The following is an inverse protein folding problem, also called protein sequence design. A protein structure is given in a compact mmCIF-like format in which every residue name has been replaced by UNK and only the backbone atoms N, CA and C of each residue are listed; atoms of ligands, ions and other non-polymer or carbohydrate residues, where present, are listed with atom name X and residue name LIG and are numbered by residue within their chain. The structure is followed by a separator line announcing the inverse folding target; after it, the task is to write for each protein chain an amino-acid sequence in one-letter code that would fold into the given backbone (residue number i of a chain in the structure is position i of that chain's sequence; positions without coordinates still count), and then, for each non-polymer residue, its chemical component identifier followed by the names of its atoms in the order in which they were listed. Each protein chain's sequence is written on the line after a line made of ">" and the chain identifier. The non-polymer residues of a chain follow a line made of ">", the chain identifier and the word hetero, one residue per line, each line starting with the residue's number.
data_IF_243873332608
#
_entry.id   IF_243873332608
#
_cell.length_a   1.000
_cell.length_b   1.000
_cell.length_c   1.000
_cell.angle_alpha   90.00
_cell.angle_beta   90.00
_cell.angle_gamma   90.00
#
_symmetry.space_group_name_H-M   'P 1'
#
loop_
_entity.id
_entity.type
_entity.pdbx_description
1 polymer ?
#
# COMPACT_ATOMS: atom_id res chain seq x y z
N UNK A 1 -3.06 38.70 -0.63
CA UNK A 1 -2.11 39.85 -0.82
C UNK A 1 -0.61 39.77 -1.21
N UNK A 2 -0.04 39.99 -1.99
CA UNK A 2 1.28 40.64 -3.10
C UNK A 2 1.88 41.04 -2.02
N UNK A 3 2.69 40.48 -1.44
CA UNK A 3 3.96 40.87 -0.72
C UNK A 3 4.79 41.57 -1.70
N UNK A 4 5.15 43.13 -1.42
CA UNK A 4 6.24 43.71 -2.53
C UNK A 4 7.25 43.45 -1.53
N UNK A 5 8.66 43.88 -2.50
CA UNK A 5 9.91 43.77 -1.53
C UNK A 5 9.79 45.32 -0.73
N UNK A 6 9.11 45.83 -0.61
CA UNK A 6 8.97 47.25 -0.40
C UNK A 6 8.66 46.44 1.50
N UNK A 7 8.12 45.84 1.57
CA UNK A 7 7.19 45.35 2.49
C UNK A 7 8.63 44.43 3.96
N UNK A 8 9.65 44.12 2.88
CA UNK A 8 11.08 43.12 3.77
C UNK A 8 11.76 44.66 4.17
N UNK A 9 11.69 45.80 3.87
CA UNK A 9 12.31 46.96 4.55
C UNK A 9 14.18 46.45 3.81
N UNK A 10 14.21 46.28 2.51
CA UNK A 10 15.60 45.26 2.40
C UNK A 10 16.58 46.68 1.70
N UNK A 11 17.67 46.56 1.48
CA UNK A 11 18.56 47.41 1.48
C UNK A 11 18.15 47.32 -0.35
N UNK A 12 18.68 48.43 -1.22
CA UNK A 12 18.61 48.58 -2.28
C UNK A 12 19.24 46.98 -3.01
N UNK A 13 20.47 47.08 -2.84
CA UNK A 13 21.33 45.82 -3.12
C UNK A 13 20.77 44.34 -2.70
N UNK A 14 20.05 44.27 -1.77
CA UNK A 14 19.52 43.27 -0.86
C UNK A 14 18.03 42.82 -2.06
N UNK A 15 17.66 43.45 -1.96
CA UNK A 15 16.28 43.91 -3.05
C UNK A 15 16.35 43.50 -4.56
N UNK A 16 17.51 43.52 -4.98
CA UNK A 16 17.77 43.67 -6.56
C UNK A 16 18.13 42.10 -6.23
N UNK A 17 19.04 41.76 -5.29
CA UNK A 17 19.71 40.25 -5.34
C UNK A 17 18.61 39.25 -4.96
N UNK A 18 17.55 39.24 -4.66
CA UNK A 18 16.51 38.57 -4.28
C UNK A 18 15.25 38.96 -5.56
N UNK A 19 15.01 39.35 -6.14
CA UNK A 19 14.42 39.61 -7.14
C UNK A 19 15.27 38.79 -8.48
N UNK A 20 16.82 38.99 -8.57
CA UNK A 20 17.53 37.93 -8.81
C UNK A 20 16.96 36.74 -8.83
N UNK A 21 17.37 36.34 -7.53
CA UNK A 21 16.70 34.61 -6.84
C UNK A 21 15.52 34.19 -7.59
N UNK A 22 14.55 35.06 -7.08
CA UNK A 22 12.85 34.92 -7.75
C UNK A 22 12.67 34.68 -9.46
N UNK A 23 13.71 35.76 -10.01
CA UNK A 23 13.27 35.28 -11.41
C UNK A 23 14.11 33.84 -11.90
N UNK A 24 14.91 33.41 -11.47
CA UNK A 24 15.74 32.23 -11.50
C UNK A 24 14.72 31.16 -11.08
N UNK A 25 14.02 31.52 -9.75
CA UNK A 25 13.64 30.08 -9.57
C UNK A 25 12.00 30.04 -10.43
N UNK A 26 11.66 31.51 -10.88
CA UNK A 26 10.38 31.25 -12.05
C UNK A 26 10.77 30.69 -13.48
N UNK A 27 12.42 30.83 -13.50
CA UNK A 27 12.76 29.95 -14.90
C UNK A 27 12.74 28.42 -14.84
N UNK A 28 13.81 27.94 -13.41
CA UNK A 28 13.40 26.78 -13.45
C UNK A 28 11.96 26.19 -13.20
N UNK A 29 10.76 26.55 -12.58
CA UNK A 29 10.02 25.86 -12.57
C UNK A 29 8.69 26.01 -14.15
N UNK A 30 9.63 26.78 -14.90
CA UNK A 30 8.81 26.94 -16.22
C UNK A 30 8.38 25.63 -17.31
N UNK A 31 8.82 24.62 -16.52
CA UNK A 31 8.48 23.59 -17.73
C UNK A 31 7.37 22.49 -16.49
N UNK A 32 7.18 22.61 -15.70
CA UNK A 32 7.10 21.74 -14.37
C UNK A 32 5.43 21.95 -14.15
N UNK A 33 4.42 21.25 -15.11
CA UNK A 33 3.44 21.29 -15.28
C UNK A 33 2.66 21.35 -13.67
N UNK A 34 3.09 20.54 -12.57
CA UNK A 34 2.44 20.03 -11.79
C UNK A 34 2.21 21.13 -10.58
N UNK A 35 3.00 22.17 -11.15
CA UNK A 35 3.33 22.95 -9.59
C UNK A 35 3.26 24.34 -9.78
N UNK A 36 2.47 25.03 -9.14
CA UNK A 36 2.14 26.90 -8.74
C UNK A 36 3.20 27.64 -8.71
N UNK A 37 3.53 28.25 -9.80
CA UNK A 37 5.12 28.58 -9.68
C UNK A 37 4.68 30.13 -8.33
N UNK A 38 3.86 30.67 -8.21
CA UNK A 38 3.34 31.70 -7.54
C UNK A 38 3.29 31.67 -6.07
N UNK A 39 2.60 30.06 -5.96
CA UNK A 39 2.65 29.43 -4.52
C UNK A 39 4.47 29.40 -4.09
N UNK A 40 5.31 28.80 -4.54
CA UNK A 40 6.51 28.57 -4.49
C UNK A 40 7.71 29.64 -4.22
N UNK A 41 7.18 30.95 -4.70
CA UNK A 41 7.35 32.58 -4.79
C UNK A 41 6.57 32.84 -3.39
N UNK A 42 5.63 32.81 -3.32
CA UNK A 42 4.66 33.05 -1.77
C UNK A 42 5.71 32.71 -0.69
N UNK A 43 5.80 31.12 -0.68
CA UNK A 43 6.51 30.49 0.44
C UNK A 43 7.66 30.39 1.02
N UNK A 44 8.34 30.94 -0.78
CA UNK A 44 9.97 31.62 -0.61
C UNK A 44 10.03 33.16 0.62
N UNK A 45 9.48 34.01 -0.30
CA UNK A 45 8.82 35.45 0.66
C UNK A 45 8.65 35.33 1.89
N UNK A 46 7.72 34.25 2.32
CA UNK A 46 7.08 33.69 3.61
C UNK A 46 8.45 33.34 4.35
N UNK A 47 9.04 32.82 3.80
CA UNK A 47 10.43 32.08 4.74
C UNK A 47 11.40 33.42 4.87
N UNK A 48 11.93 33.92 4.04
CA UNK A 48 12.40 34.91 3.86
C UNK A 48 12.31 35.87 4.96
N UNK A 49 11.03 36.57 5.08
CA UNK A 49 10.54 37.32 6.03
C UNK A 49 10.73 36.65 7.18
N UNK A 50 10.43 35.55 7.60
CA UNK A 50 10.56 35.00 8.99
C UNK A 50 11.80 34.63 9.32
N UNK A 51 12.84 34.48 8.42
CA UNK A 51 14.27 34.49 9.20
C UNK A 51 14.90 35.76 9.49
N UNK A 52 14.35 37.01 8.57
CA UNK A 52 15.15 38.20 8.19
C UNK A 52 14.20 39.13 9.86
N UNK A 53 13.39 38.41 9.89
CA UNK A 53 12.04 39.38 11.06
C UNK A 53 13.38 40.13 11.97
N UNK A 54 14.10 39.48 12.32
CA UNK A 54 15.06 40.27 13.82
C UNK A 54 16.42 41.02 13.08
N UNK A 55 16.39 41.04 11.89
CA UNK A 55 17.95 42.00 11.20
C UNK A 55 17.76 43.32 11.19
N UNK A 56 18.73 43.55 11.36
CA UNK A 56 18.56 45.19 11.40
C UNK A 56 18.20 46.08 10.00
N UNK A 57 17.53 46.66 10.38
CA UNK A 57 16.64 48.13 9.41
C UNK A 57 17.64 48.72 8.64
N UNK A 58 17.72 48.78 7.47
CA UNK A 58 17.32 48.58 6.49
C UNK A 58 18.34 47.27 6.03
N UNK A 59 17.92 45.75 5.48
CA UNK A 59 18.21 44.06 5.96
C UNK A 59 19.34 44.68 4.91
N UNK A 60 20.70 44.38 5.42
CA UNK A 60 21.58 44.01 4.28
C UNK A 60 21.94 42.98 3.62
N UNK A 61 22.25 43.61 2.28
CA UNK A 61 22.76 42.13 1.67
C UNK A 61 23.23 40.71 2.36
N UNK A 62 24.47 41.07 3.02
CA UNK A 62 25.05 39.80 3.13
C UNK A 62 23.93 38.94 4.23
N UNK A 63 23.03 39.32 5.14
CA UNK A 63 21.66 38.93 5.69
C UNK A 63 21.14 38.26 5.18
N UNK A 64 20.69 39.14 3.76
CA UNK A 64 20.16 38.06 2.76
C UNK A 64 20.13 36.80 2.02
N UNK A 65 21.46 37.18 2.14
CA UNK A 65 22.91 36.23 0.95
C UNK A 65 22.84 34.72 2.11
N UNK A 66 22.91 34.77 3.59
CA UNK A 66 23.10 34.01 4.49
C UNK A 66 21.98 32.77 4.26
N UNK A 67 20.72 34.00 4.27
CA UNK A 67 19.35 33.19 3.98
C UNK A 67 19.09 32.71 2.52
N UNK A 68 19.42 32.62 1.75
CA UNK A 68 19.21 32.38 -0.11
C UNK A 68 20.15 31.29 -0.08
N UNK A 69 21.87 30.77 1.05
CA UNK A 69 22.31 30.43 1.27
C UNK A 69 21.91 28.99 1.59
N UNK A 70 21.21 29.26 2.75
CA UNK A 70 20.10 28.21 3.13
C UNK A 70 19.23 27.65 2.67
N UNK A 71 18.48 28.70 1.64
CA UNK A 71 17.34 28.04 0.87
C UNK A 71 18.02 27.32 0.01
N UNK A 72 19.22 27.22 -0.96
CA UNK A 72 20.19 26.34 -1.87
C UNK A 72 19.92 27.19 -3.06
N UNK A 73 20.27 26.67 -3.78
CA UNK A 73 20.19 27.57 -5.67
C UNK A 73 19.09 26.89 -6.49
N UNK A 74 18.40 28.57 -7.25
CA UNK A 74 17.38 28.18 -7.85
C UNK A 74 17.09 27.30 -8.56
N UNK A 75 17.82 26.64 -9.08
CA UNK A 75 17.68 25.40 -9.88
C UNK A 75 16.98 23.90 -9.05
N UNK A 76 17.00 23.63 -7.87
CA UNK A 76 16.51 22.88 -7.00
C UNK A 76 15.56 22.74 -7.10
N UNK A 77 14.43 23.66 -7.27
CA UNK A 77 13.02 24.20 -6.95
C UNK A 77 12.61 23.47 -8.17
N UNK A 78 13.00 23.59 -9.39
CA UNK A 78 12.76 22.65 -10.70
C UNK A 78 12.38 20.90 -10.19
N UNK A 79 11.30 20.74 -10.26
CA UNK A 79 10.90 19.02 -10.16
C UNK A 79 12.19 18.26 -11.15
N UNK A 80 13.53 18.01 -10.69
CA UNK A 80 14.37 17.13 -11.36
C UNK A 80 13.74 15.66 -11.26
N UNK A 81 12.49 15.32 -12.08
CA UNK A 81 12.45 14.07 -12.46
C UNK A 81 13.98 13.53 -13.70
N UNK A 82 14.99 13.44 -12.52
CA UNK A 82 15.91 12.91 -13.48
C UNK A 82 15.40 11.23 -13.00
N UNK A 83 15.30 10.77 -14.29
CA UNK A 83 15.12 9.25 -13.68
C UNK A 83 16.34 8.67 -13.38
N UNK A 84 17.40 9.23 -13.95
CA UNK A 84 18.77 8.86 -12.96
C UNK A 84 18.64 8.61 -11.81
N UNK A 85 18.00 9.95 -11.03
CA UNK A 85 18.10 9.58 -9.28
C UNK A 85 17.16 8.31 -8.84
N UNK A 86 15.83 7.88 -9.54
CA UNK A 86 15.57 7.15 -9.12
C UNK A 86 15.95 5.59 -9.55
N UNK A 87 16.47 5.62 -10.44
CA UNK A 87 17.11 4.46 -10.82
C UNK A 87 18.84 4.17 -10.07
N UNK A 88 19.49 4.95 -9.51
CA UNK A 88 20.22 5.36 -8.36
C UNK A 88 20.54 4.68 -7.16
N UNK A 89 18.50 5.44 -6.63
CA UNK A 89 18.38 4.65 -5.28
C UNK A 89 17.78 3.53 -5.74
N UNK A 90 17.00 2.70 -6.83
CA UNK A 90 16.94 1.71 -6.87
C UNK A 90 18.62 0.76 -7.06
N UNK A 91 19.71 0.95 -7.57
CA UNK A 91 20.66 0.73 -7.43
C UNK A 91 21.00 0.48 -6.14
N UNK A 92 21.38 1.40 -5.41
CA UNK A 92 21.63 1.77 -4.05
C UNK A 92 21.01 0.88 -3.23
N UNK A 93 19.60 1.17 -3.36
CA UNK A 93 18.65 0.04 -2.42
C UNK A 93 18.99 -1.47 -2.70
N UNK A 94 19.20 -1.47 -3.97
CA UNK A 94 19.48 -3.47 -4.56
C UNK A 94 20.83 -3.53 -3.90
N UNK A 95 21.71 -2.70 -4.07
CA UNK A 95 23.06 -3.19 -3.63
C UNK A 95 23.40 -3.40 -1.55
N UNK A 96 22.49 -2.51 -1.14
CA UNK A 96 22.00 -2.82 0.20
C UNK A 96 21.54 -3.88 0.42
N UNK A 97 20.37 -4.23 -0.02
CA UNK A 97 19.68 -5.38 0.45
C UNK A 97 20.44 -6.23 0.27
N UNK A 98 21.03 -6.75 -1.19
CA UNK A 98 22.16 -7.87 -1.90
C UNK A 98 23.17 -8.02 -0.81
N UNK A 99 23.67 -6.48 -0.36
CA UNK A 99 24.94 -6.90 0.97
C UNK A 99 24.76 -7.26 2.69
N UNK A 100 23.14 -6.48 3.23
CA UNK A 100 22.82 -7.11 4.18
C UNK A 100 22.21 -8.56 4.31
N UNK A 101 21.95 -8.81 2.69
CA UNK A 101 21.45 -10.18 2.36
C UNK A 101 22.68 -11.32 2.74
N UNK A 102 24.35 -11.09 2.41
CA UNK A 102 25.09 -11.90 2.15
C UNK A 102 25.80 -11.93 3.76
N UNK A 103 25.82 -10.75 4.27
CA UNK A 103 25.97 -10.91 5.54
C UNK A 103 25.26 -11.69 6.47
N UNK A 104 23.92 -11.44 6.44
CA UNK A 104 23.26 -12.59 7.24
C UNK A 104 22.91 -14.00 6.86
N UNK A 105 22.92 -14.00 5.61
CA UNK A 105 23.41 -15.21 4.94
C UNK A 105 24.77 -16.37 5.39
N UNK A 106 25.48 -15.53 5.52
CA UNK A 106 27.05 -16.14 6.39
C UNK A 106 26.71 -16.34 7.95
N UNK A 107 25.94 -15.55 8.72
CA UNK A 107 26.24 -15.61 9.73
C UNK A 107 24.64 -16.99 10.13
N UNK A 108 23.94 -17.06 9.16
CA UNK A 108 22.61 -18.12 9.31
C UNK A 108 23.81 -18.86 8.94
N UNK A 109 24.38 -19.51 7.91
CA UNK A 109 25.32 -20.51 7.83
C UNK A 109 25.75 -21.01 9.17
N UNK A 110 26.42 -20.50 9.48
CA UNK A 110 27.73 -20.24 11.02
C UNK A 110 26.69 -21.09 11.89
N UNK A 111 25.38 -20.61 12.44
CA UNK A 111 24.44 -20.85 13.27
C UNK A 111 23.89 -22.59 13.07
N UNK A 112 23.94 -22.66 11.53
CA UNK A 112 22.90 -23.62 10.80
C UNK A 112 24.05 -24.55 11.30
N UNK A 113 25.46 -24.47 10.65
CA UNK A 113 26.22 -25.63 11.00
C UNK A 113 26.97 -25.92 12.25
N UNK A 114 26.91 -25.05 12.96
CA UNK A 114 27.42 -25.31 14.63
C UNK A 114 25.73 -26.43 15.25
N UNK A 115 24.39 -25.87 15.19
CA UNK A 115 23.31 -26.69 15.42
C UNK A 115 23.47 -28.30 14.46
N UNK A 116 24.00 -28.80 13.49
CA UNK A 116 23.46 -30.06 12.73
C UNK A 116 25.67 -30.32 11.95
N UNK A 117 25.76 -31.37 13.23
CA UNK A 117 26.65 -32.28 13.41
C UNK A 117 26.68 -33.56 12.78
N UNK A 118 25.93 -34.12 12.17
CA UNK A 118 25.77 -35.07 11.40
C UNK A 118 24.43 -35.22 10.94
N UNK A 119 24.32 -36.87 10.26
CA UNK A 119 22.78 -37.50 9.89
C UNK A 119 22.21 -37.74 11.09
N UNK A 120 23.09 -38.47 12.15
CA UNK A 120 22.23 -38.64 13.39
C UNK A 120 21.31 -37.79 14.54
N UNK A 121 21.72 -36.10 13.65
CA UNK A 121 21.56 -35.21 14.98
C UNK A 121 19.90 -34.56 14.56
N UNK A 122 19.29 -35.05 15.48
CA UNK A 122 17.68 -34.42 15.61
C UNK A 122 17.22 -33.91 16.33
N UNK A 123 18.57 -32.86 16.73
CA UNK A 123 18.59 -31.67 17.49
C UNK A 123 17.41 -30.61 16.95
N UNK A 124 17.76 -30.16 15.82
CA UNK A 124 16.92 -29.43 15.31
C UNK A 124 15.50 -29.81 14.79
N UNK A 125 14.93 -30.90 14.51
CA UNK A 125 13.60 -31.37 14.52
C UNK A 125 13.00 -31.32 15.64
N UNK A 126 13.44 -31.85 16.75
CA UNK A 126 12.73 -31.71 18.19
C UNK A 126 12.68 -30.64 18.64
N UNK A 127 13.50 -29.63 18.26
CA UNK A 127 13.63 -28.22 18.58
C UNK A 127 12.40 -27.35 17.72
N UNK A 128 12.25 -27.66 16.73
CA UNK A 128 11.09 -27.24 15.82
C UNK A 128 9.28 -27.64 16.48
N UNK A 129 9.55 -29.02 16.97
CA UNK A 129 8.39 -29.86 16.84
C UNK A 129 8.22 -29.34 18.28
N UNK A 130 8.80 -29.39 19.10
CA UNK A 130 8.91 -29.03 20.65
C UNK A 130 8.65 -27.23 21.13
N UNK A 131 9.16 -26.26 20.26
CA UNK A 131 8.76 -25.09 20.16
C UNK A 131 7.11 -24.70 19.79
N UNK A 132 6.70 -25.84 18.78
CA UNK A 132 5.35 -25.96 18.23
C UNK A 132 4.62 -26.63 19.29
N UNK A 133 5.02 -27.67 19.82
CA UNK A 133 3.90 -28.07 20.79
C UNK A 133 4.28 -27.43 21.91
N UNK A 134 4.62 -26.64 22.83
CA UNK A 134 5.15 -25.58 23.61
C UNK A 134 3.53 -24.34 23.47
N UNK A 135 4.57 -24.14 22.18
CA UNK A 135 2.96 -22.68 21.75
C UNK A 135 1.48 -23.55 21.49
N UNK A 136 1.31 -24.54 21.45
CA UNK A 136 -0.02 -25.29 21.31
C UNK A 136 -0.83 -25.37 22.44
N UNK A 137 0.56 -25.81 23.56
CA UNK A 137 0.18 -25.90 24.73
C UNK A 137 -0.49 -24.53 25.73
N UNK A 138 0.45 -23.69 25.32
CA UNK A 138 0.36 -22.57 25.88
C UNK A 138 -0.47 -21.42 25.44
N UNK A 139 -0.78 -21.77 24.55
CA UNK A 139 -2.00 -21.25 23.43
C UNK A 139 -1.65 -19.61 23.07
N UNK A 140 -1.36 -18.77 24.47
CA UNK A 140 -1.42 -17.41 24.16
C UNK A 140 0.21 -16.74 23.05
N UNK A 141 1.03 -17.71 23.74
CA UNK A 141 2.36 -17.70 22.77
C UNK A 141 2.39 -18.48 21.64
N UNK A 142 1.27 -18.82 20.92
CA UNK A 142 0.85 -20.17 19.56
C UNK A 142 1.59 -19.18 18.41
N UNK A 143 0.84 -18.06 18.15
CA UNK A 143 1.13 -17.33 17.00
C UNK A 143 2.57 -16.97 16.72
N UNK A 144 3.22 -16.78 17.87
CA UNK A 144 4.73 -16.48 17.67
C UNK A 144 6.02 -17.75 17.65
N UNK A 145 5.48 -18.65 18.23
CA UNK A 145 6.04 -20.22 18.44
C UNK A 145 5.29 -20.55 17.59
N UNK A 146 4.55 -20.53 16.69
CA UNK A 146 4.31 -21.04 15.31
C UNK A 146 5.03 -20.73 14.37
N UNK A 147 5.16 -19.51 14.28
CA UNK A 147 6.58 -18.51 13.17
C UNK A 147 7.69 -19.14 13.64
N UNK A 148 8.52 -19.25 15.04
CA UNK A 148 9.71 -19.40 15.35
C UNK A 148 9.71 -21.28 14.94
N UNK A 149 8.99 -22.29 15.12
CA UNK A 149 8.75 -23.56 14.72
C UNK A 149 8.99 -23.53 13.05
N UNK A 150 7.99 -22.77 12.94
CA UNK A 150 7.92 -22.81 10.79
C UNK A 150 9.47 -23.05 10.56
N UNK A 151 9.84 -21.52 11.07
CA UNK A 151 11.20 -20.90 10.27
C UNK A 151 12.83 -22.39 11.03
N UNK A 152 12.24 -23.14 12.42
CA UNK A 152 13.69 -23.89 12.75
C UNK A 152 13.20 -25.34 11.69
N UNK A 153 12.23 -25.51 11.49
CA UNK A 153 11.36 -26.85 10.86
C UNK A 153 12.04 -26.43 9.03
N UNK A 154 11.70 -25.64 8.38
CA UNK A 154 12.21 -25.10 7.35
C UNK A 154 13.89 -25.30 6.75
N UNK A 155 14.46 -24.94 8.07
CA UNK A 155 15.83 -24.28 8.47
C UNK A 155 16.41 -26.24 8.54
N UNK A 156 16.04 -26.89 8.98
CA UNK A 156 16.01 -28.52 8.79
C UNK A 156 15.84 -29.03 7.85
N UNK A 157 14.59 -28.42 6.92
CA UNK A 157 14.29 -29.18 5.46
C UNK A 157 15.49 -28.82 4.28
N UNK A 158 15.85 -27.83 4.47
CA UNK A 158 16.94 -27.18 3.93
C UNK A 158 17.79 -27.89 4.22
N UNK A 159 18.57 -27.90 5.17
CA UNK A 159 19.48 -28.77 5.69
C UNK A 159 19.87 -30.15 5.49
N UNK A 160 18.71 -31.40 5.31
CA UNK A 160 18.68 -32.16 4.81
C UNK A 160 18.59 -32.30 3.38
N UNK A 161 18.67 -31.42 2.61
CA UNK A 161 18.30 -31.04 1.45
C UNK A 161 19.20 -31.06 0.68
N UNK A 162 20.30 -29.98 1.45
CA UNK A 162 21.86 -29.80 1.15
C UNK A 162 23.04 -30.76 1.15
N UNK A 163 22.46 -31.44 1.76
CA UNK A 163 23.31 -32.73 2.41
C UNK A 163 22.43 -33.92 1.83
N UNK A 164 22.06 -34.05 1.24
CA UNK A 164 21.44 -34.93 0.51
C UNK A 164 20.75 -36.34 1.23
N UNK A 165 20.77 -35.81 2.33
CA UNK A 165 20.34 -37.00 3.68
C UNK A 165 18.27 -37.06 2.91
N UNK A 166 17.92 -38.38 2.81
CA UNK A 166 16.34 -38.52 2.96
C UNK A 166 16.09 -38.35 4.69
N UNK A 167 15.18 -37.85 4.44
CA UNK A 167 14.63 -38.02 5.81
C UNK A 167 13.61 -39.14 6.22
N UNK A 168 13.99 -39.89 6.92
CA UNK A 168 12.92 -40.79 7.50
C UNK A 168 11.80 -40.67 7.81
N UNK A 169 10.93 -41.86 8.32
CA UNK A 169 9.64 -41.20 8.30
C UNK A 169 9.08 -40.20 9.60
N UNK A 170 10.24 -40.70 10.78
CA UNK A 170 9.68 -39.97 12.02
C UNK A 170 10.51 -39.01 11.84
N UNK A 171 11.16 -38.28 10.93
CA UNK A 171 11.84 -37.09 11.28
C UNK A 171 11.33 -36.01 10.50
N UNK A 172 10.38 -36.47 8.98
CA UNK A 172 9.32 -35.79 8.48
C UNK A 172 8.24 -35.45 9.45
N UNK A 173 7.64 -36.58 10.61
CA UNK A 173 6.38 -36.19 11.57
C UNK A 173 6.97 -35.07 12.79
N UNK A 174 7.96 -34.61 12.69
CA UNK A 174 8.76 -33.74 13.51
C UNK A 174 8.67 -32.38 13.03
N UNK A 175 8.66 -32.11 11.80
CA UNK A 175 9.26 -31.00 10.77
C UNK A 175 7.75 -30.58 10.39
N UNK A 176 7.14 -31.34 9.28
CA UNK A 176 5.88 -31.05 8.68
C UNK A 176 5.19 -30.46 9.42
N UNK A 177 4.31 -30.61 10.95
CA UNK A 177 3.10 -30.09 11.16
C UNK A 177 3.22 -28.03 11.62
N UNK A 178 4.06 -27.76 12.15
CA UNK A 178 4.48 -26.29 11.74
C UNK A 178 4.59 -25.47 10.37
N UNK A 179 4.96 -26.62 9.43
CA UNK A 179 5.45 -26.20 8.18
C UNK A 179 3.76 -25.92 7.41
N UNK A 180 3.54 -27.75 7.36
CA UNK A 180 1.70 -27.58 6.87
C UNK A 180 1.02 -26.53 7.16
N UNK A 181 1.03 -26.43 8.98
CA UNK A 181 -0.12 -25.28 9.48
C UNK A 181 -0.04 -24.05 8.44
N UNK A 182 1.54 -23.28 8.92
CA UNK A 182 1.36 -21.78 8.09
C UNK A 182 1.49 -22.11 6.97
N UNK A 183 1.97 -23.19 6.15
CA UNK A 183 1.20 -22.96 4.30
C UNK A 183 -0.12 -23.15 4.31
N UNK A 184 -0.97 -24.04 4.84
CA UNK A 184 -2.22 -23.78 4.77
C UNK A 184 -3.01 -22.20 5.06
N UNK A 185 -2.68 -21.81 6.45
CA UNK A 185 -2.62 -20.83 7.17
C UNK A 185 -2.66 -19.75 5.96
N UNK A 186 -1.61 -19.55 5.38
CA UNK A 186 -0.92 -18.70 4.55
C UNK A 186 -1.97 -18.49 2.93
N UNK A 187 -2.34 -20.04 2.59
CA UNK A 187 -3.24 -20.39 1.41
C UNK A 187 -4.20 -19.83 1.58
N UNK A 188 -4.71 -20.06 2.77
CA UNK A 188 -6.05 -20.00 2.80
C UNK A 188 -6.15 -18.54 3.17
N UNK A 189 -5.48 -17.60 3.49
CA UNK A 189 -5.30 -15.94 4.02
C UNK A 189 -4.90 -15.48 2.36
N UNK A 190 -4.24 -16.13 1.38
CA UNK A 190 -4.01 -15.79 0.15
C UNK A 190 -5.45 -16.00 -0.54
N UNK A 191 -5.93 -16.99 -0.86
CA UNK A 191 -7.78 -17.14 -1.48
C UNK A 191 -8.50 -16.48 -0.79
N UNK A 192 -8.95 -16.54 0.57
CA UNK A 192 -9.90 -15.55 1.39
C UNK A 192 -9.84 -13.94 1.57
N UNK A 193 -8.73 -13.66 1.36
CA UNK A 193 -8.55 -12.27 0.98
C UNK A 193 -9.01 -11.52 0.02
N UNK A 194 -9.35 -11.80 -1.26
CA UNK A 194 -9.76 -11.35 -2.22
C UNK A 194 -11.40 -11.34 -2.00
N UNK A 195 -11.67 -12.24 -1.67
CA UNK A 195 -13.04 -12.91 -0.94
C UNK A 195 -13.78 -11.84 -0.06
N UNK A 196 -13.29 -11.40 1.14
CA UNK A 196 -13.28 -10.51 2.18
C UNK A 196 -13.00 -8.99 1.27
N UNK A 197 -12.34 -8.85 0.42
CA UNK A 197 -12.27 -7.81 0.03
C UNK A 197 -13.93 -7.49 -0.93
N UNK A 198 -13.70 -8.33 -1.61
CA UNK A 198 -15.16 -7.93 -2.95
C UNK A 198 -16.56 -7.96 -0.89
N UNK A 199 -16.36 -8.52 -0.09
CA UNK A 199 -17.45 -8.74 1.10
C UNK A 199 -17.60 -7.31 1.60
N UNK A 200 -15.90 -6.80 1.80
CA UNK A 200 -16.27 -5.61 2.24
C UNK A 200 -17.26 -4.52 0.96
N UNK A 201 -16.27 -4.33 -0.46
CA UNK A 201 -17.04 -3.66 -1.00
C UNK A 201 -18.55 -4.04 -1.38
N UNK A 202 -19.31 -5.28 -1.10
CA UNK A 202 -20.45 -5.45 -1.48
C UNK A 202 -20.98 -4.96 -0.11
N UNK A 203 -20.69 -5.21 0.81
CA UNK A 203 -21.48 -4.75 1.91
C UNK A 203 -21.80 -3.00 1.71
N UNK A 204 -20.94 -2.13 1.29
CA UNK A 204 -21.54 -1.09 1.00
C UNK A 204 -22.00 -0.35 -0.16
N UNK A 205 -22.26 -1.48 -1.13
CA UNK A 205 -22.99 -1.39 -2.31
C UNK A 205 -24.57 -1.70 -1.70
N UNK A 206 -24.69 -2.56 -1.01
CA UNK A 206 -25.92 -3.11 -0.22
C UNK A 206 -26.19 -2.07 0.63
N UNK A 207 -25.74 -1.57 1.92
CA UNK A 207 -25.49 -0.46 2.17
C UNK A 207 -26.31 0.97 1.49
N UNK A 208 -25.52 1.45 0.47
CA UNK A 208 -25.85 2.14 -0.74
C UNK A 208 -27.49 2.04 -0.37
N UNK A 209 -27.84 0.80 -1.42
CA UNK A 209 -29.00 0.60 -1.65
C UNK A 209 -30.17 0.93 -0.71
N UNK A 210 -29.83 0.20 0.73
CA UNK A 210 -30.47 0.31 1.89
C UNK A 210 -30.72 1.46 2.29
N UNK A 211 -30.18 2.79 1.86
CA UNK A 211 -30.45 4.33 1.97
C UNK A 211 -31.06 4.54 1.63
N UNK A 212 -30.97 4.41 -0.02
CA UNK A 212 -31.99 5.09 -1.27
C UNK A 212 -33.43 4.11 -0.71
N UNK A 213 -33.58 2.53 -0.59
CA UNK A 213 -34.57 2.73 -0.22
C UNK A 213 -35.58 2.88 1.10
N UNK A 214 -34.72 3.42 1.95
CA UNK A 214 -34.81 4.12 2.89
C UNK A 214 -35.38 5.86 2.86
N UNK A 215 -34.03 6.22 2.22
CA UNK A 215 -34.64 7.42 1.56
C UNK A 215 -36.26 8.09 1.38
N UNK A 216 -36.68 7.48 0.37
CA UNK A 216 -38.15 7.30 -0.43
C UNK A 216 -39.16 6.45 0.49
N UNK A 217 -38.49 6.51 2.28
CA UNK A 217 -40.06 6.13 2.86
C UNK A 217 -40.38 7.07 3.43
N UNK A 218 -42.01 7.19 3.20
CA UNK A 218 -42.42 8.52 3.80
C UNK A 218 -42.40 8.29 5.37
N UNK A 219 -42.06 9.00 5.88
CA UNK A 219 -41.33 9.73 7.56
C UNK A 219 -42.86 9.78 8.12
N UNK A 220 -43.22 9.02 9.21
CA UNK A 220 -44.51 8.84 9.89
C UNK A 220 -44.86 10.02 10.79
N UNK A 221 -46.22 10.93 10.67
CA UNK A 221 -46.05 12.38 11.06
C UNK A 221 -45.90 12.27 12.53
N UNK A 222 -45.26 13.31 12.96
CA UNK A 222 -44.77 13.47 14.31
C UNK A 222 -46.13 13.91 15.08
N UNK A 223 -46.43 13.22 16.69
CA UNK A 223 -47.25 13.11 17.30
C UNK A 223 -46.94 14.18 19.08
N UNK A 224 -45.60 14.35 18.85
CA UNK A 224 -44.92 15.55 19.91
C UNK A 224 -44.08 15.99 19.48
N UNK A 225 -43.86 17.05 20.82
CA UNK A 225 -42.54 18.07 20.60
C UNK A 225 -41.33 17.54 20.56
N UNK A 226 -40.92 16.10 21.48
CA UNK A 226 -39.74 15.47 21.31
C UNK A 226 -39.54 14.77 19.81
N UNK A 227 -41.11 14.55 19.15
CA UNK A 227 -40.65 13.54 17.60
C UNK A 227 -40.50 14.78 16.50
N UNK A 228 -40.57 16.06 16.94
CA UNK A 228 -40.90 17.35 15.89
C UNK A 228 -39.34 17.70 16.06
N UNK A 229 -38.72 17.67 17.44
CA UNK A 229 -37.02 17.82 17.63
C UNK A 229 -36.26 16.66 16.36
N UNK A 230 -36.75 15.64 16.91
CA UNK A 230 -36.21 14.56 16.07
C UNK A 230 -36.45 14.27 14.54
N UNK A 231 -37.42 15.31 14.11
CA UNK A 231 -38.02 15.36 12.70
C UNK A 231 -37.04 16.35 12.13
N UNK A 232 -36.72 17.46 12.74
CA UNK A 232 -35.92 18.63 12.25
C UNK A 232 -34.22 17.58 12.31
N UNK A 233 -33.82 17.00 13.11
CA UNK A 233 -32.60 16.53 12.99
C UNK A 233 -32.66 15.72 12.17
N UNK A 234 -33.92 14.80 11.78
CA UNK A 234 -33.90 14.13 10.37
C UNK A 234 -34.29 15.17 9.27
N UNK A 235 -34.62 16.03 8.56
CA UNK A 235 -34.50 16.59 7.94
C UNK A 235 -32.94 16.97 8.05
N UNK A 236 -32.44 17.74 8.54
CA UNK A 236 -31.06 17.93 7.58
C UNK A 236 -30.06 16.89 8.28
N UNK A 237 -30.46 15.71 8.13
CA UNK A 237 -29.89 14.17 8.02
C UNK A 237 -30.56 13.97 6.67
N UNK A 238 -31.29 14.29 6.18
CA UNK A 238 -32.13 14.12 4.50
C UNK A 238 -31.41 14.79 3.61
N UNK A 239 -31.08 16.25 4.21
CA UNK A 239 -30.74 17.56 3.56
C UNK A 239 -29.24 16.96 3.19
N UNK A 240 -28.32 16.25 3.91
CA UNK A 240 -27.14 16.02 4.00
C UNK A 240 -26.70 14.69 3.28
N UNK A 241 -27.53 13.61 3.32
CA UNK A 241 -27.84 12.53 2.49
C UNK A 241 -28.22 12.93 1.20
N UNK A 242 -29.32 13.62 0.80
CA UNK A 242 -29.76 13.87 -0.48
C UNK A 242 -28.87 13.60 -1.71
N UNK A 243 -27.81 14.26 -1.59
CA UNK A 243 -26.80 14.54 -2.64
C UNK A 243 -26.14 13.27 -2.74
N UNK A 244 -25.68 12.40 -1.42
CA UNK A 244 -25.25 10.99 -1.97
C UNK A 244 -25.98 9.87 -2.74
N UNK A 245 -27.41 9.97 -1.78
CA UNK A 245 -28.76 9.17 -2.78
C UNK A 245 -29.01 9.44 -4.18
N UNK A 246 -28.45 10.59 -4.35
CA UNK A 246 -28.77 11.06 -6.01
C UNK A 246 -27.92 10.37 -6.86
N UNK A 247 -26.36 10.70 -6.04
CA UNK A 247 -25.04 9.61 -7.19
C UNK A 247 -25.30 8.22 -6.61
N UNK A 248 -26.04 7.99 -5.73
CA UNK A 248 -26.28 6.33 -5.56
C UNK A 248 -26.85 5.66 -6.87
N UNK A 249 -28.18 7.23 -6.76
CA UNK A 249 -29.35 6.12 -8.02
C UNK A 249 -28.92 6.47 -8.98
N UNK A 250 -27.82 7.38 -9.63
CA UNK A 250 -27.37 7.49 -10.82
C UNK A 250 -26.66 6.17 -10.93
N UNK A 251 -25.64 6.13 -10.18
CA UNK A 251 -24.63 4.87 -10.30
C UNK A 251 -25.60 3.46 -10.94
N UNK A 252 -26.59 2.74 -9.82
CA UNK A 252 -27.34 2.11 -9.70
C UNK A 252 -28.35 2.09 -10.83
N UNK A 253 -28.59 3.13 -11.20
CA UNK A 253 -29.21 2.88 -12.74
C UNK A 253 -28.77 3.08 -14.13
N UNK A 254 -27.67 2.95 -14.05
CA UNK A 254 -26.10 2.77 -14.85
C UNK A 254 -26.04 1.19 -15.25
N UNK A 255 -26.17 0.40 -14.28
CA UNK A 255 -26.31 -0.97 -14.32
C UNK A 255 -27.21 -1.75 -15.05
N UNK A 256 -27.25 -2.63 -16.33
CA UNK A 256 -28.33 -3.10 -17.08
C UNK A 256 -28.97 -3.90 -16.39
N UNK A 257 -29.63 -4.12 -15.14
CA UNK A 257 -30.25 -4.71 -14.63
C UNK A 257 -31.63 -5.03 -14.02
N UNK A 258 -32.08 -5.58 -13.75
CA UNK A 258 -33.98 -4.86 -13.23
C UNK A 258 -33.34 -4.59 -11.43
N UNK A 259 -33.92 -2.88 -11.38
CA UNK A 259 -33.54 -2.68 -9.81
C UNK A 259 -33.63 -3.33 -8.67
N UNK A 260 -34.41 -3.85 -8.59
CA UNK A 260 -34.28 -5.16 -7.70
C UNK A 260 -33.23 -6.08 -7.35
N UNK A 261 -32.39 -6.53 -8.67
CA UNK A 261 -31.38 -6.87 -9.08
C UNK A 261 -30.10 -5.99 -9.01
N UNK A 262 -30.64 -4.75 -9.29
CA UNK A 262 -29.35 -3.93 -9.46
C UNK A 262 -27.81 -3.79 -8.53
N UNK A 263 -28.03 -3.87 -7.27
CA UNK A 263 -26.96 -3.98 -6.27
C UNK A 263 -26.37 -5.04 -6.15
N UNK A 264 -26.83 -6.34 -6.31
CA UNK A 264 -26.21 -7.51 -6.18
C UNK A 264 -25.52 -7.45 -7.44
N UNK A 265 -25.63 -7.04 -8.71
CA UNK A 265 -25.22 -7.00 -9.60
C UNK A 265 -23.76 -6.12 -9.60
N UNK A 266 -24.21 -5.06 -9.42
CA UNK A 266 -23.03 -4.18 -9.26
C UNK A 266 -22.21 -4.83 -7.89
N UNK A 267 -22.58 -5.50 -6.93
CA UNK A 267 -21.41 -5.82 -5.90
C UNK A 267 -20.40 -7.10 -6.65
N UNK A 268 -21.49 -7.92 -6.96
CA UNK A 268 -20.48 -8.86 -8.32
C UNK A 268 -19.79 -8.19 -8.91
N UNK A 269 -19.92 -7.37 -9.67
CA UNK A 269 -18.90 -6.68 -10.67
C UNK A 269 -18.16 -5.99 -10.09
N UNK A 270 -17.85 -5.11 -8.48
CA UNK A 270 -16.99 -4.57 -8.33
C UNK A 270 -16.05 -5.88 -7.47
N UNK A 271 -16.59 -6.95 -6.87
CA UNK A 271 -16.02 -8.08 -6.56
C UNK A 271 -15.09 -8.68 -7.46
N UNK A 272 -16.19 -8.93 -8.72
CA UNK A 272 -15.35 -9.94 -9.76
C UNK A 272 -13.56 -9.06 -10.21
N UNK A 273 -13.80 -7.85 -10.33
CA UNK A 273 -12.88 -6.50 -10.60
C UNK A 273 -11.66 -6.56 -9.29
N UNK A 274 -12.16 -6.69 -8.39
CA UNK A 274 -10.99 -6.88 -7.12
C UNK A 274 -10.19 -8.38 -7.20
N UNK A 275 -10.77 -9.09 -7.41
CA UNK A 275 -10.99 -10.51 -7.38
C UNK A 275 -9.75 -10.69 -8.75
N UNK A 276 -10.18 -10.34 -9.87
CA UNK A 276 -9.43 -10.13 -10.60
C UNK A 276 -7.96 -9.50 -10.99
N UNK A 277 -8.08 -8.52 -9.93
CA UNK A 277 -6.99 -7.59 -10.02
C UNK A 277 -5.68 -8.42 -8.90
N UNK A 278 -6.26 -8.54 -7.87
CA UNK A 278 -5.61 -9.80 -7.00
C UNK A 278 -5.03 -10.80 -7.56
N UNK A 279 -5.47 -11.11 -8.64
CA UNK A 279 -4.81 -12.59 -9.12
C UNK A 279 -4.05 -12.66 -10.16
N UNK A 280 -4.25 -10.95 -10.90
CA UNK A 280 -3.10 -10.43 -11.48
C UNK A 280 -1.93 -10.01 -11.09
N UNK A 281 -2.48 -9.46 -9.89
CA UNK A 281 -0.88 -9.22 -8.86
C UNK A 281 0.28 -10.02 -8.41
N UNK A 282 -0.98 -10.99 -7.95
CA UNK A 282 -0.23 -12.72 -7.42
C UNK A 282 0.34 -13.14 -8.39
N UNK A 283 -0.19 -13.54 -9.77
CA UNK A 283 0.25 -14.05 -10.77
C UNK A 283 1.85 -13.37 -11.53
N UNK A 284 1.71 -12.18 -11.23
CA UNK A 284 2.97 -11.68 -11.72
C UNK A 284 3.98 -11.65 -10.49
N UNK A 285 3.78 -11.67 -9.71
CA UNK A 285 4.75 -11.56 -8.30
C UNK A 285 5.36 -13.15 -8.21
N UNK A 286 4.24 -13.73 -8.60
CA UNK A 286 4.99 -15.58 -8.09
C UNK A 286 5.76 -16.14 -9.38
N UNK A 287 5.30 -15.02 -10.97
CA UNK A 287 5.65 -15.80 -11.87
C UNK A 287 7.61 -14.76 -11.73
N UNK A 288 7.73 -13.86 -10.99
CA UNK A 288 9.35 -12.85 -11.11
C UNK A 288 9.61 -13.93 -9.67
N UNK A 289 9.19 -14.41 -8.89
CA UNK A 289 10.08 -15.00 -7.63
C UNK A 289 9.37 -16.40 -7.87
N UNK A 290 9.90 -17.13 -8.72
CA UNK A 290 9.72 -18.33 -9.06
C UNK A 290 10.22 -19.11 -7.60
N UNK A 291 11.15 -19.31 -7.29
CA UNK A 291 11.78 -19.84 -6.22
C UNK A 291 11.30 -19.18 -4.82
N UNK A 292 10.65 -17.99 -4.49
CA UNK A 292 10.25 -17.49 -3.36
C UNK A 292 8.71 -18.85 -3.13
N UNK A 293 7.97 -18.61 -4.42
CA UNK A 293 6.87 -19.38 -4.05
C UNK A 293 6.96 -20.80 -3.69
N UNK A 294 8.14 -21.30 -4.32
CA UNK A 294 8.31 -22.61 -4.14
C UNK A 294 9.22 -22.68 -2.77
N UNK A 295 9.85 -22.20 -2.30
CA UNK A 295 10.16 -22.01 -0.81
C UNK A 295 9.47 -21.78 0.11
N UNK A 296 8.46 -20.99 -0.26
CA UNK A 296 6.75 -20.66 0.93
C UNK A 296 6.31 -21.96 1.02
N UNK A 297 5.69 -22.21 -0.25
CA UNK A 297 4.85 -23.61 -0.45
C UNK A 297 5.27 -24.67 -0.76
N UNK A 298 6.62 -24.85 0.05
CA UNK A 298 7.46 -26.26 0.13
C UNK A 298 6.75 -26.78 1.04
N UNK A 299 6.25 -28.25 0.32
CA UNK A 299 6.15 -29.14 -0.69
C UNK A 299 5.31 -29.07 -1.60
N UNK A 300 4.09 -28.30 -1.31
CA UNK A 300 2.91 -28.34 -2.02
C UNK A 300 2.94 -27.71 -3.44
N UNK A 301 3.99 -27.07 -3.77
CA UNK A 301 4.18 -25.89 -4.96
C UNK A 301 5.77 -26.37 -5.55
N UNK A 302 6.17 -28.32 -5.63
CA UNK A 302 7.30 -28.41 -5.76
C UNK A 302 7.85 -27.98 -7.66
N UNK A 303 6.51 -28.41 -8.18
CA UNK A 303 6.41 -28.09 -9.62
C UNK A 303 6.00 -26.99 -9.93
N UNK A 304 5.92 -26.24 -9.12
CA UNK A 304 5.21 -24.59 -9.59
C UNK A 304 6.38 -23.70 -10.33
N UNK A 305 6.41 -24.04 -11.89
CA UNK A 305 7.17 -23.10 -13.10
C UNK A 305 6.64 -21.70 -12.87
N UNK A 306 7.38 -20.87 -13.48
CA UNK A 306 7.27 -19.23 -13.73
C UNK A 306 6.18 -19.03 -14.73
N UNK A 307 5.84 -20.21 -15.48
CA UNK A 307 4.65 -20.06 -16.42
C UNK A 307 3.96 -19.93 -15.90
N UNK A 308 3.45 -21.13 -14.84
CA UNK A 308 1.97 -21.16 -14.35
C UNK A 308 1.76 -19.64 -13.61
N UNK A 309 2.54 -18.82 -12.80
CA UNK A 309 2.13 -17.46 -12.73
C UNK A 309 1.73 -16.47 -13.94
N UNK A 310 2.50 -17.18 -14.94
CA UNK A 310 2.40 -15.77 -15.95
C UNK A 310 0.85 -15.91 -16.55
N UNK A 311 0.66 -17.27 -16.82
CA UNK A 311 -0.71 -17.50 -17.27
C UNK A 311 -1.96 -16.86 -16.23
N UNK A 312 -1.86 -17.27 -15.07
CA UNK A 312 -2.81 -16.77 -14.37
C UNK A 312 -2.95 -15.05 -14.14
N UNK A 313 -1.74 -14.21 -14.54
CA UNK A 313 -1.62 -13.05 -14.63
C UNK A 313 -1.88 -12.35 -15.92
N UNK A 314 -1.66 -13.14 -16.99
CA UNK A 314 -2.49 -12.82 -18.14
C UNK A 314 -3.46 -13.04 -17.78
N UNK A 315 -4.28 -14.26 -17.96
CA UNK A 315 -5.90 -14.35 -17.83
C UNK A 315 -6.20 -13.36 -16.90
N UNK A 316 -5.99 -13.07 -16.36
CA UNK A 316 -6.86 -12.07 -15.37
C UNK A 316 -6.69 -10.65 -15.69
N UNK A 317 -5.22 -10.15 -16.31
CA UNK A 317 -5.24 -9.00 -17.53
C UNK A 317 -6.14 -8.98 -18.63
N UNK A 318 -6.27 -10.43 -18.99
CA UNK A 318 -7.08 -10.57 -20.35
C UNK A 318 -8.95 -10.04 -19.77
N UNK A 319 -9.19 -10.57 -18.58
CA UNK A 319 -10.78 -10.02 -17.73
C UNK A 319 -10.45 -9.16 -17.05
N UNK A 320 -9.73 -8.19 -16.99
CA UNK A 320 -9.16 -6.72 -16.44
C UNK A 320 -10.00 -5.82 -18.08
N UNK A 321 -9.91 -5.92 -19.13
CA UNK A 321 -9.85 -5.57 -20.13
C UNK A 321 -11.43 -4.91 -19.87
N UNK A 322 -12.41 -5.50 -20.52
CA UNK A 322 -13.56 -5.64 -20.56
C UNK A 322 -14.39 -5.10 -19.26
N UNK A 323 -13.64 -5.69 -17.96
CA UNK A 323 -14.32 -5.05 -16.75
C UNK A 323 -13.58 -3.45 -16.79
N UNK A 324 -12.50 -2.95 -16.82
CA UNK A 324 -11.79 -1.60 -16.66
C UNK A 324 -12.81 -0.71 -17.87
N UNK A 325 -13.00 -1.34 -18.92
CA UNK A 325 -13.96 -0.45 -20.30
C UNK A 325 -15.07 -0.45 -19.57
N UNK A 326 -15.79 -1.06 -18.79
CA UNK A 326 -17.15 -1.19 -18.41
C UNK A 326 -17.11 -0.06 -17.35
N UNK A 327 -16.19 -0.32 -16.19
CA UNK A 327 -15.89 1.14 -15.46
C UNK A 327 -16.00 2.50 -15.92
N UNK A 328 -15.20 2.28 -16.60
CA UNK A 328 -14.83 3.18 -17.94
C UNK A 328 -16.02 4.30 -18.30
N UNK A 329 -16.48 3.72 -18.65
CA UNK A 329 -18.08 3.97 -19.75
C UNK A 329 -19.22 4.42 -18.43
N UNK A 330 -19.14 3.41 -17.09
CA UNK A 330 -19.91 4.12 -15.91
C UNK A 330 -19.12 5.53 -15.32
N UNK A 331 -18.29 5.74 -15.51
CA UNK A 331 -17.74 6.82 -14.87
C UNK A 331 -18.05 8.10 -15.55
N UNK A 332 -17.90 7.51 -16.96
CA UNK A 332 -17.49 9.09 -18.21
C UNK A 332 -19.80 9.25 -18.25
N UNK A 333 -20.01 8.07 -17.74
CA UNK A 333 -22.06 8.91 -17.65
C UNK A 333 -21.87 9.74 -16.73
N UNK A 334 -21.07 10.05 -15.20
CA UNK A 334 -20.75 10.66 -14.15
C UNK A 334 -20.68 12.00 -14.23
N UNK A 335 -20.21 12.29 -14.65
CA UNK A 335 -19.21 13.25 -15.62
C UNK A 335 -20.44 14.49 -16.50
#
# INVERSE_FOLDING_TARGET
>A
MTFTPADLDLSPEAAARFDSYLSQVRAALAGTGDVNPGEIEADIREHVENELHAAPRPVPLAALDAVLTKLGPPSQWGTTNDPTLLHRARHLFRERLLAARAGTVERAKRVRFTLWNGPEDWRLAYLAFGVFALGALTMIVFPIALVVSYILARAGLAVAAEKGIALGAGRKWLLYPPVVLVNLVLLIALVVWPVAAAGITGREVAASAHRIENFDRPDPVPRNAREMRDAQSRQEWKDRVASQVEEDRKLLAMIPANPRWAPLVAALFVGFGAFALWWAVLGSVTATFPLSTRAVFHPLCNSFEPRHGRWVAVACVVLLIPWGAAVYDIIAALV
#
